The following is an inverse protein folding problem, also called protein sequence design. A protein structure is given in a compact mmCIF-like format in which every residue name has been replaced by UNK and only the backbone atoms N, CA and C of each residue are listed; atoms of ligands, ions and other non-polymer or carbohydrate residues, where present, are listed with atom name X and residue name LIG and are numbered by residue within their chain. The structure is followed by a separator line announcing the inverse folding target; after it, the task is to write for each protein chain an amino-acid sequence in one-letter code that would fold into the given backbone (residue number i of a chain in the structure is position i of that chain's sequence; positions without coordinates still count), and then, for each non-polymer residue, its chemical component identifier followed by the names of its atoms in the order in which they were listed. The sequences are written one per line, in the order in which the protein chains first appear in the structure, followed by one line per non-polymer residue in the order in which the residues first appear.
data_IF_974478427415
#
_entry.id   IF_974478427415
#
_cell.length_a   1.000
_cell.length_b   1.000
_cell.length_c   1.000
_cell.angle_alpha   90.00
_cell.angle_beta   90.00
_cell.angle_gamma   90.00
#
_symmetry.space_group_name_H-M   'P 1'
#
loop_
_entity.id
_entity.type
_entity.pdbx_description
1 polymer ?
#
# COMPACT_ATOMS: atom_id res chain seq x y z
N UNK A 1 -22.01 3.77 0.47
CA UNK A 1 -20.71 3.75 -0.15
C UNK A 1 -20.65 3.58 -1.57
N UNK A 2 -20.00 4.39 -2.62
CA UNK A 2 -19.97 4.51 -3.81
C UNK A 2 -18.73 3.30 -4.43
N UNK A 3 -17.80 3.33 -3.86
CA UNK A 3 -16.57 2.52 -4.21
C UNK A 3 -16.56 2.98 -5.91
N UNK A 4 -16.45 4.16 -5.96
CA UNK A 4 -16.27 5.04 -7.07
C UNK A 4 -14.79 4.26 -8.08
N UNK A 5 -14.78 3.91 -9.49
CA UNK A 5 -13.91 3.19 -9.80
C UNK A 5 -13.23 3.41 -10.86
N UNK A 6 -13.52 5.40 -11.18
CA UNK A 6 -12.68 6.32 -11.68
C UNK A 6 -11.73 7.39 -11.20
N UNK A 7 -11.11 6.86 -9.90
CA UNK A 7 -10.26 7.22 -9.32
C UNK A 7 -9.12 7.08 -9.52
N UNK A 8 -7.90 7.43 -10.00
CA UNK A 8 -6.54 7.36 -10.01
C UNK A 8 -5.68 7.38 -8.87
N UNK A 9 -5.29 6.09 -8.08
CA UNK A 9 -4.48 5.76 -7.29
C UNK A 9 -3.27 6.10 -7.26
N UNK A 10 -2.78 6.73 -6.53
CA UNK A 10 -0.97 7.71 -6.74
C UNK A 10 -0.31 6.30 -5.65
N UNK A 11 0.92 6.39 -5.58
CA UNK A 11 1.92 6.18 -5.21
C UNK A 11 3.12 7.20 -5.13
N UNK A 12 4.21 7.37 -4.09
CA UNK A 12 5.35 7.52 -4.21
C UNK A 12 6.18 7.25 -5.43
N UNK A 13 6.67 8.43 -6.36
CA UNK A 13 7.12 7.86 -8.03
C UNK A 13 8.56 7.05 -7.43
N UNK A 14 9.35 7.29 -6.31
CA UNK A 14 10.21 6.24 -5.58
C UNK A 14 10.47 5.31 -5.21
N UNK A 15 8.63 4.53 -5.50
CA UNK A 15 8.60 2.91 -5.13
C UNK A 15 8.06 2.69 -6.34
N UNK A 16 8.02 3.21 -7.68
CA UNK A 16 7.26 2.81 -9.04
C UNK A 16 8.18 1.15 -9.48
N UNK A 17 9.36 1.20 -8.96
CA UNK A 17 10.08 0.49 -9.16
C UNK A 17 9.93 -1.13 -8.53
N UNK A 18 9.60 -1.02 -7.02
CA UNK A 18 9.15 -1.93 -6.21
C UNK A 18 7.82 -2.39 -6.48
N UNK A 19 7.00 -1.76 -6.97
CA UNK A 19 5.28 -1.67 -7.09
C UNK A 19 5.46 -2.63 -8.37
N UNK A 20 6.43 -2.91 -9.44
CA UNK A 20 6.29 -3.50 -10.72
C UNK A 20 6.58 -4.30 -10.49
N UNK A 21 8.22 -4.80 -9.40
CA UNK A 21 8.67 -6.43 -8.80
C UNK A 21 7.40 -6.96 -8.08
N UNK A 22 7.53 -5.87 -6.76
CA UNK A 22 6.02 -6.90 -6.57
C UNK A 22 5.30 -7.51 -7.01
N UNK A 23 4.46 -6.72 -7.95
CA UNK A 23 3.20 -7.84 -9.70
C UNK A 23 4.17 -8.82 -9.80
N UNK A 24 5.34 -8.81 -10.21
CA UNK A 24 5.94 -10.03 -10.55
C UNK A 24 6.35 -11.22 -9.70
N UNK A 25 6.52 -10.91 -8.03
CA UNK A 25 7.44 -11.43 -7.37
C UNK A 25 6.43 -12.20 -6.01
N UNK A 26 5.46 -11.09 -5.76
CA UNK A 26 4.50 -11.38 -4.48
C UNK A 26 3.14 -11.14 -4.67
N UNK A 27 2.90 -10.29 -5.38
CA UNK A 27 1.04 -9.75 -6.07
C UNK A 27 0.84 -10.02 -7.06
N UNK A 28 -0.82 -10.21 -7.09
CA UNK A 28 -1.63 -10.55 -8.78
C UNK A 28 -1.35 -8.78 -9.36
N UNK A 29 -1.53 -8.07 -8.66
CA UNK A 29 -1.97 -6.82 -9.20
C UNK A 29 -1.47 -5.76 -8.16
N UNK A 30 -0.81 -4.41 -8.93
CA UNK A 30 -0.64 -3.13 -8.10
C UNK A 30 -1.56 -2.94 -6.86
N UNK A 31 -2.82 -2.88 -6.84
CA UNK A 31 -3.78 -2.71 -5.80
C UNK A 31 -3.66 -3.95 -4.38
N UNK A 32 -3.11 -5.31 -4.78
CA UNK A 32 -2.83 -6.15 -3.39
C UNK A 32 -1.99 -5.20 -2.81
N UNK A 33 -1.02 -5.12 -3.97
CA UNK A 33 0.45 -4.43 -2.54
C UNK A 33 0.02 -2.66 -2.14
N UNK A 34 -0.76 -2.52 -2.89
CA UNK A 34 -1.06 -1.26 -2.36
C UNK A 34 -1.92 -0.88 -0.82
N UNK A 35 -2.57 -2.25 -0.50
CA UNK A 35 -3.40 -2.57 0.42
C UNK A 35 -2.94 -2.60 1.39
N UNK A 36 -1.88 -4.03 0.72
CA UNK A 36 -0.94 -4.10 2.35
C UNK A 36 -0.58 -3.08 2.85
N UNK A 37 0.21 -2.41 2.11
CA UNK A 37 1.02 -1.04 2.41
C UNK A 37 0.38 -0.24 3.27
N UNK A 38 -0.99 0.09 3.19
CA UNK A 38 -2.15 1.26 3.88
C UNK A 38 -2.40 0.76 4.92
N UNK A 39 -2.59 -1.12 5.15
CA UNK A 39 -2.78 -1.34 6.43
C UNK A 39 -1.54 -1.82 7.12
N UNK A 40 -0.66 -1.69 6.85
CA UNK A 40 0.88 -1.18 7.53
C UNK A 40 1.23 0.11 8.21
N UNK A 41 0.53 0.77 7.13
CA UNK A 41 0.75 2.28 7.57
C UNK A 41 -0.75 2.84 8.61
N UNK A 42 -1.67 2.02 8.51
CA UNK A 42 -2.86 2.03 9.25
C UNK A 42 -2.78 1.80 10.30
N UNK A 43 -1.71 0.68 10.53
CA UNK A 43 -1.62 -0.56 11.80
C UNK A 43 -0.64 0.46 12.87
N UNK A 44 0.69 1.15 12.18
CA UNK A 44 1.57 2.03 12.84
C UNK A 44 1.03 3.28 13.28
N UNK A 45 -0.19 3.64 12.55
CA UNK A 45 -0.80 4.98 12.73
C UNK A 45 0.35 5.97 12.70
N UNK A 46 0.55 4.99 11.02
CA UNK A 46 1.68 6.27 10.12
C UNK A 46 1.17 7.07 9.03
N UNK A 47 1.09 8.38 8.28
CA UNK A 47 0.86 8.94 7.32
C UNK A 47 2.15 9.39 6.70
N UNK A 48 1.99 9.01 5.29
CA UNK A 48 3.22 10.16 4.79
C UNK A 48 2.54 10.94 3.37
N UNK A 49 2.60 12.21 3.44
CA UNK A 49 1.91 12.97 1.88
C UNK A 49 2.67 12.76 0.98
N UNK A 50 2.20 12.32 -0.21
CA UNK A 50 2.72 11.93 -1.50
C UNK A 50 3.53 13.55 -1.95
N UNK A 51 2.57 14.53 -1.44
CA UNK A 51 3.49 15.94 -2.14
C UNK A 51 3.13 15.87 -3.42
N UNK A 52 4.32 16.66 -4.02
CA UNK A 52 4.46 16.73 -5.32
C UNK A 52 5.33 14.92 -6.33
N UNK A 53 5.51 14.18 -5.52
CA UNK A 53 5.90 13.34 -5.52
C UNK A 53 5.19 12.25 -6.17
N UNK A 54 4.07 12.52 -5.44
CA UNK A 54 2.99 11.25 -6.22
C UNK A 54 2.76 10.92 -7.43
N UNK A 55 2.61 9.66 -8.45
CA UNK A 55 2.45 9.40 -9.59
C UNK A 55 1.70 8.48 -9.59
N UNK A 56 0.66 7.99 -10.53
CA UNK A 56 -0.70 7.44 -11.22
C UNK A 56 0.01 6.24 -11.29
N UNK A 57 -0.50 5.16 -10.52
CA UNK A 57 -0.25 3.93 -10.13
C UNK A 57 -1.05 2.76 -10.69
N UNK A 58 -2.82 3.38 -11.11
CA UNK A 58 -3.68 2.61 -10.88
C UNK A 58 -4.90 3.04 -10.94
N UNK A 59 -6.23 2.23 -11.50
CA UNK A 59 -7.67 2.83 -11.18
C UNK A 59 -7.87 2.37 -10.15
N UNK A 60 -9.12 3.26 -9.65
CA UNK A 60 -9.59 2.48 -8.33
C UNK A 60 -10.58 1.52 -8.61
N UNK A 61 -10.99 1.12 -9.59
CA UNK A 61 -12.01 0.55 -10.04
C UNK A 61 -11.39 -1.58 -10.14
N UNK A 62 -9.71 -1.37 -10.04
CA UNK A 62 -9.30 -2.63 -9.23
C UNK A 62 -9.07 -3.13 -8.13
N UNK A 63 -9.63 -1.98 -7.21
CA UNK A 63 -9.53 -2.45 -5.95
C UNK A 63 -10.98 -3.12 -5.60
N UNK A 64 -10.87 -4.31 -4.54
CA UNK A 64 -11.96 -4.95 -4.65
C UNK A 64 -12.80 -4.52 -3.21
N UNK A 65 -14.34 -4.68 -3.53
CA UNK A 65 -15.32 -4.43 -2.64
C UNK A 65 -14.57 -5.03 -0.86
N UNK A 66 -14.02 -5.68 -0.49
CA UNK A 66 -13.23 -6.04 0.68
C UNK A 66 -12.16 -5.13 1.18
N UNK A 67 -11.07 -4.91 0.08
CA UNK A 67 -10.19 -3.62 0.23
C UNK A 67 -11.06 -2.62 0.43
N UNK A 68 -11.94 -1.90 -0.17
CA UNK A 68 -12.68 -0.85 0.48
C UNK A 68 -13.45 -1.10 1.66
N UNK A 69 -13.93 -2.17 2.03
CA UNK A 69 -14.94 -2.49 3.02
C UNK A 69 -13.56 -1.76 4.39
N UNK A 70 -12.16 -2.85 4.30
CA UNK A 70 -11.51 -2.32 4.96
C UNK A 70 -10.83 -0.69 5.40
N UNK A 71 -10.50 -0.04 4.23
CA UNK A 71 -10.28 1.68 3.71
C UNK A 71 -11.55 2.27 4.68
N UNK A 72 -12.67 1.96 4.26
CA UNK A 72 -13.68 2.30 4.93
C UNK A 72 -13.79 2.70 6.66
N UNK A 73 -13.31 1.03 6.81
CA UNK A 73 -13.66 0.64 8.69
C UNK A 73 -12.21 1.77 9.25
N UNK A 74 -11.10 1.56 8.61
CA UNK A 74 -9.95 1.67 9.07
C UNK A 74 -10.16 3.60 9.09
N UNK A 75 -10.89 4.27 8.52
CA UNK A 75 -10.90 5.77 8.67
C UNK A 75 -12.40 5.85 9.67
N UNK A 76 -13.32 5.08 9.75
CA UNK A 76 -14.26 5.39 10.45
C UNK A 76 -13.94 5.20 11.76
N UNK A 77 -12.70 3.99 12.33
CA UNK A 77 -11.94 4.16 13.20
C UNK A 77 -11.00 4.88 13.61
N UNK A 78 -10.05 5.31 12.27
CA UNK A 78 -9.40 6.72 12.98
C UNK A 78 -9.99 8.30 12.95
N UNK A 79 -11.30 8.71 12.78
CA UNK A 79 -12.29 9.11 12.91
C UNK A 79 -13.10 8.75 14.05
N UNK A 80 -13.00 8.49 14.97
CA UNK A 80 -13.67 8.25 16.47
C UNK A 80 -15.22 7.55 15.59
N UNK A 81 -15.31 6.59 14.93
CA UNK A 81 -16.40 6.10 14.32
C UNK A 81 -17.38 7.36 13.33
N UNK A 82 -16.59 8.68 13.12
CA UNK A 82 -17.43 9.36 12.19
C UNK A 82 -17.67 8.59 10.73
N UNK A 83 -18.67 8.59 10.67
CA UNK A 83 -19.38 7.68 9.43
C UNK A 83 -19.01 9.08 8.16
N UNK A 84 -19.21 10.56 8.55
CA UNK A 84 -18.73 11.54 7.78
C UNK A 84 -17.72 11.25 6.94
N UNK A 85 -16.56 10.66 7.59
CA UNK A 85 -15.19 11.13 7.06
C UNK A 85 -14.91 9.60 5.90
N UNK A 86 -15.84 8.86 5.02
CA UNK A 86 -15.92 8.02 4.56
C UNK A 86 -17.54 8.53 3.10
N UNK A 87 -17.58 9.47 3.26
CA UNK A 87 -18.79 10.22 2.37
C UNK A 87 -18.17 10.50 1.23
N UNK A 88 -17.24 10.38 0.92
CA UNK A 88 -16.56 10.54 -0.69
C UNK A 88 -15.33 10.11 -0.59
N UNK A 89 -15.45 8.70 -1.92
CA UNK A 89 -14.08 8.21 -2.22
C UNK A 89 -13.12 8.53 -2.06
N UNK A 90 -13.18 9.87 -3.09
CA UNK A 90 -11.58 10.32 -3.20
C UNK A 90 -11.02 10.98 -2.03
N UNK A 91 -11.67 11.17 -0.97
CA UNK A 91 -10.94 11.71 -0.16
C UNK A 91 -10.04 10.58 1.05
N UNK A 92 -11.35 9.00 0.57
CA UNK A 92 -11.35 7.78 1.46
C UNK A 92 -9.55 7.40 0.80
N UNK A 93 -9.84 7.23 -0.69
CA UNK A 93 -8.41 7.18 -1.61
C UNK A 93 -7.21 7.64 -1.31
N UNK A 94 -7.17 9.37 -0.83
CA UNK A 94 -6.37 10.05 -0.57
C UNK A 94 -5.60 9.79 0.81
N UNK A 95 -6.37 9.42 1.23
CA UNK A 95 -5.72 9.32 2.77
C UNK A 95 -4.79 7.97 2.71
N UNK A 96 -5.99 6.75 1.94
CA UNK A 96 -5.09 5.50 1.77
C UNK A 96 -3.44 5.36 1.27
N UNK A 97 -3.98 6.50 0.27
CA UNK A 97 -2.37 6.79 -0.49
C UNK A 97 -1.37 7.21 0.90
N UNK A 98 -1.32 7.93 1.52
CA UNK A 98 -0.62 8.63 2.16
C UNK A 98 -0.17 7.31 3.71
N UNK A 99 -1.51 6.36 3.69
CA UNK A 99 -1.05 5.35 4.34
C UNK A 99 -0.35 4.06 4.05
N UNK A 100 -0.02 4.36 2.66
CA UNK A 100 -0.12 3.26 1.57
C UNK A 100 1.69 3.74 1.60
N UNK A 101 1.89 4.66 1.19
CA UNK A 101 3.03 5.65 1.25
C UNK A 101 4.27 5.43 2.61
N UNK A 102 3.43 5.63 3.73
CA UNK A 102 4.15 4.94 5.33
C UNK A 102 4.53 3.39 5.37
N UNK A 103 3.43 2.94 4.73
CA UNK A 103 3.48 1.42 4.92
C UNK A 103 4.39 0.81 3.72
N UNK A 104 4.87 1.24 2.79
CA UNK A 104 6.05 1.34 1.96
C UNK A 104 7.50 1.23 2.40
N UNK A 105 7.33 2.76 3.20
CA UNK A 105 8.62 2.99 3.97
C UNK A 105 8.99 1.45 5.18
N UNK A 106 7.59 1.40 5.82
CA UNK A 106 7.59 0.50 6.71
C UNK A 106 7.91 -0.87 6.49
N UNK A 107 7.36 -1.49 5.08
CA UNK A 107 7.66 -3.02 4.74
C UNK A 107 9.31 -3.10 4.15
N UNK A 108 9.91 -1.43 3.60
CA UNK A 108 11.14 -1.61 3.40
C UNK A 108 12.41 -1.61 4.60
N UNK A 109 11.95 -1.12 5.54
CA UNK A 109 12.67 -1.13 6.91
C UNK A 109 13.07 -2.39 7.34
N UNK A 110 11.57 -2.56 7.30
CA UNK A 110 11.25 -4.03 8.30
C UNK A 110 11.37 -5.49 7.51
N UNK A 111 11.38 -5.69 6.31
CA UNK A 111 11.49 -6.71 5.84
C UNK A 111 12.22 -6.84 4.35
N UNK A 112 12.57 -5.54 3.64
CA UNK A 112 13.26 -5.35 2.13
C UNK A 112 14.61 -5.08 2.13
N UNK A 113 15.50 -4.99 3.21
CA UNK A 113 16.41 -4.38 3.20
C UNK A 113 17.36 -5.14 2.38
N UNK A 114 17.56 -6.96 2.87
CA UNK A 114 17.81 -7.65 2.07
C UNK A 114 17.26 -8.05 1.01
N UNK A 115 16.41 -7.59 0.38
CA UNK A 115 15.79 -7.95 -0.80
C UNK A 115 15.86 -6.97 -2.25
N UNK A 116 16.84 -5.61 -1.17
CA UNK A 116 16.42 -4.96 -2.21
C UNK A 116 17.95 -4.79 -3.31
N UNK A 117 18.01 -3.95 -4.53
CA UNK A 117 19.27 -3.16 -5.28
C UNK A 117 18.96 -2.32 -5.56
N UNK A 118 20.26 -1.24 -5.55
CA UNK A 118 20.07 -0.19 -6.50
C UNK A 118 20.37 -0.43 -7.96
N UNK A 119 19.15 0.00 -8.88
CA UNK A 119 19.61 -0.14 -10.16
C UNK A 119 19.52 1.26 -10.64
N UNK A 120 20.24 2.10 -11.13
CA UNK A 120 19.97 3.11 -11.37
C UNK A 120 19.50 4.01 -10.10
N UNK A 121 18.84 5.07 -10.63
CA UNK A 121 17.84 6.22 -9.40
C UNK A 121 16.90 5.49 -8.92
N UNK A 122 16.52 3.75 -9.29
CA UNK A 122 15.43 3.49 -8.59
C UNK A 122 15.99 2.23 -7.38
N UNK A 123 15.29 2.06 -6.36
CA UNK A 123 15.30 0.94 -5.38
C UNK A 123 14.46 -0.25 -5.88
N UNK A 124 14.93 -1.14 -6.49
CA UNK A 124 14.41 -2.46 -6.98
C UNK A 124 14.30 -4.01 -6.14
N UNK A 125 13.94 -5.08 -6.54
CA UNK A 125 13.51 -6.47 -5.72
C UNK A 125 14.88 -7.08 -6.24
N UNK A 126 15.33 -7.48 -5.76
CA UNK A 126 16.93 -8.23 -6.10
C UNK A 126 16.34 -9.54 -7.12
N UNK A 127 15.99 -10.02 -8.12
CA UNK A 127 15.54 -11.38 -8.00
C UNK A 127 16.19 -12.25 -8.07
N UNK A 128 17.21 -12.31 -7.58
CA UNK A 128 18.48 -13.50 -7.17
C UNK A 128 17.60 -14.30 -5.79
N UNK A 129 17.43 -13.32 -5.01
CA UNK A 129 16.97 -13.84 -3.56
C UNK A 129 15.29 -13.20 -3.18
N UNK A 130 14.58 -12.89 -4.12
CA UNK A 130 13.15 -12.52 -4.02
C UNK A 130 11.87 -14.06 -4.19
N UNK A 131 12.67 -14.67 -4.85
CA UNK A 131 11.64 -16.11 -5.18
C UNK A 131 11.04 -16.23 -3.74
N UNK A 132 11.58 -16.17 -2.61
CA UNK A 132 10.82 -16.37 -1.52
C UNK A 132 10.12 -15.23 -0.45
N UNK A 133 9.87 -14.35 -1.17
CA UNK A 133 9.52 -12.93 -0.24
C UNK A 133 8.25 -13.07 -0.43
N UNK A 134 7.36 -13.96 -1.39
CA UNK A 134 5.90 -14.21 -0.61
C UNK A 134 5.46 -14.38 0.54
N UNK A 135 6.40 -16.01 0.71
CA UNK A 135 6.42 -16.45 2.39
C UNK A 135 6.85 -15.60 3.54
N UNK A 136 7.99 -15.05 2.99
CA UNK A 136 8.55 -13.86 4.13
C UNK A 136 7.73 -12.43 4.59
N UNK A 137 6.60 -12.19 3.44
CA UNK A 137 5.84 -11.38 3.64
C UNK A 137 4.38 -12.25 3.88
N UNK A 138 4.26 -13.10 4.19
CA UNK A 138 3.16 -13.51 5.28
C UNK A 138 3.48 -14.12 5.93
N UNK A 139 4.78 -14.25 6.38
CA UNK A 139 4.97 -14.80 8.08
C UNK A 139 5.20 -13.13 8.51
N UNK A 140 5.78 -12.20 8.25
CA UNK A 140 5.96 -11.44 8.24
C UNK A 140 4.39 -10.41 8.87
N UNK A 141 3.40 -11.14 7.91
CA UNK A 141 1.44 -10.33 8.39
C UNK A 141 1.45 -10.87 8.88
N UNK A 142 1.38 -12.38 9.37
CA UNK A 142 0.88 -13.07 9.81
C UNK A 142 1.53 -12.48 11.82
N UNK A 143 2.94 -12.42 11.75
CA UNK A 143 3.85 -11.84 12.97
C UNK A 143 2.89 -10.66 13.48
N UNK A 144 3.14 -10.05 12.41
CA UNK A 144 2.21 -8.29 12.93
C UNK A 144 0.69 -8.79 13.27
N UNK A 145 0.05 -9.88 12.23
CA UNK A 145 -1.43 -9.87 13.30
C UNK A 145 -1.94 -10.15 14.47
N UNK A 146 -1.00 -10.58 15.31
CA UNK A 146 -0.86 -11.05 16.39
C UNK A 146 -0.56 -10.17 17.68
N UNK A 147 0.00 -9.23 16.84
CA UNK A 147 0.38 -7.77 17.80
C UNK A 147 -0.63 -6.75 17.96
#
# INVERSE_FOLDING_TARGET
MNMAGDIRVRTDRHHRGLYNDFKNFAVKDMHEMFFLCACLGYRRGKRKPLGRDGDDRFWSSTITPEEYANFYAMLIDANNMDFSAIAEDKKVVAIMEEYANAGMDILMDDVLSDYTIERGEELRLDPSCSGDLPKVLLAYVYEKAGE
#
